data_IF_408407960073
#
_entry.id   IF_408407960073
#
_cell.length_a   1.000
_cell.length_b   1.000
_cell.length_c   1.000
_cell.angle_alpha   90.00
_cell.angle_beta   90.00
_cell.angle_gamma   90.00
#
_symmetry.space_group_name_H-M   'P 1'
#
loop_
_entity.id
_entity.type
_entity.pdbx_description
1 polymer ?
#
# COMPACT_ATOMS: atom_id res chain seq x y z
N UNK A 1 11.67 -18.38 2.07
CA UNK A 1 11.75 -17.26 1.54
C UNK A 1 12.23 -16.00 2.06
N UNK A 2 12.84 -15.57 0.96
CA UNK A 2 13.50 -14.02 1.45
C UNK A 2 12.65 -13.06 1.19
N UNK A 3 12.52 -12.40 2.37
CA UNK A 3 11.55 -11.46 2.72
C UNK A 3 11.70 -10.25 1.55
N UNK A 4 12.98 -9.98 0.96
CA UNK A 4 13.63 -8.79 0.61
C UNK A 4 13.13 -9.26 -0.82
N UNK A 5 13.07 -10.67 -1.68
CA UNK A 5 12.22 -10.68 -2.69
C UNK A 5 11.02 -10.89 -2.71
N UNK A 6 10.12 -10.61 -1.78
CA UNK A 6 9.03 -10.30 -1.36
C UNK A 6 8.72 -8.36 -1.52
N UNK A 7 9.46 -8.16 -0.85
CA UNK A 7 9.12 -6.55 -0.91
C UNK A 7 9.54 -5.96 -2.27
N UNK A 8 10.67 -7.06 -3.06
CA UNK A 8 11.00 -6.20 -4.58
C UNK A 8 10.00 -6.27 -5.14
N UNK A 9 8.93 -7.69 -5.18
CA UNK A 9 7.53 -7.73 -5.60
C UNK A 9 6.35 -7.01 -5.63
N UNK A 10 6.35 -6.64 -4.26
CA UNK A 10 5.43 -5.96 -3.94
C UNK A 10 5.71 -4.70 -4.34
N UNK A 11 6.91 -4.10 -4.50
CA UNK A 11 7.14 -2.54 -5.22
C UNK A 11 7.05 -2.92 -6.67
N UNK A 12 7.34 -3.46 -6.84
CA UNK A 12 7.19 -3.74 -8.63
C UNK A 12 6.11 -3.50 -8.70
N UNK A 13 5.00 -4.29 -8.45
CA UNK A 13 3.55 -4.43 -8.20
C UNK A 13 3.21 -3.58 -8.20
N UNK A 14 3.20 -3.36 -7.31
CA UNK A 14 1.94 -2.24 -6.87
C UNK A 14 2.46 -0.94 -8.04
N UNK A 15 4.08 -0.27 -8.02
CA UNK A 15 4.46 0.50 -9.17
C UNK A 15 4.29 0.24 -10.37
N UNK A 16 4.07 -1.04 -10.84
CA UNK A 16 3.48 -1.41 -12.22
C UNK A 16 1.93 -0.92 -12.19
N UNK A 17 1.28 -1.24 -11.48
CA UNK A 17 -0.63 -1.51 -11.14
C UNK A 17 -0.71 0.30 -11.33
N UNK A 18 0.16 0.95 -10.67
CA UNK A 18 -0.03 2.34 -10.54
C UNK A 18 0.28 3.06 -11.92
N UNK A 19 1.31 3.14 -12.42
CA UNK A 19 1.97 3.92 -13.28
C UNK A 19 1.05 3.13 -14.89
N UNK A 20 0.68 1.77 -14.82
CA UNK A 20 -0.34 1.25 -15.64
C UNK A 20 -1.62 1.76 -15.69
N UNK A 21 -2.09 2.16 -14.38
CA UNK A 21 -3.23 2.73 -14.10
C UNK A 21 -3.57 4.07 -14.59
N UNK A 22 -2.57 5.04 -14.31
CA UNK A 22 -2.11 5.86 -15.01
C UNK A 22 -2.30 6.27 -16.32
N UNK A 23 -1.56 5.53 -16.71
CA UNK A 23 -1.29 5.55 -18.27
C UNK A 23 -2.33 5.81 -19.06
N UNK A 24 -3.17 4.03 -18.74
CA UNK A 24 -4.08 3.76 -19.22
C UNK A 24 -6.02 4.37 -18.73
N UNK A 25 -5.30 5.20 -18.27
CA UNK A 25 -6.52 6.03 -17.19
C UNK A 25 -7.47 5.43 -16.53
N UNK A 26 -7.67 4.47 -15.74
CA UNK A 26 -7.84 3.41 -15.19
C UNK A 26 -8.32 3.74 -13.77
N UNK A 27 -9.19 3.93 -13.01
CA UNK A 27 -9.08 4.46 -11.52
C UNK A 27 -9.57 3.55 -10.39
N UNK A 28 -10.57 2.69 -10.69
CA UNK A 28 -10.42 1.20 -10.26
C UNK A 28 -8.94 0.63 -9.59
N UNK A 29 -8.60 0.02 -10.23
CA UNK A 29 -7.61 -0.67 -10.10
C UNK A 29 -6.72 -0.05 -9.09
N UNK A 30 -6.52 1.30 -8.92
CA UNK A 30 -6.00 2.32 -8.16
C UNK A 30 -6.66 2.19 -6.39
N UNK A 31 -7.98 2.40 -6.66
CA UNK A 31 -8.76 2.36 -5.40
C UNK A 31 -8.78 1.14 -4.67
N UNK A 32 -8.71 0.01 -5.59
CA UNK A 32 -8.86 -1.24 -4.95
C UNK A 32 -7.59 -1.67 -4.39
N UNK A 33 -6.53 -1.28 -5.11
CA UNK A 33 -4.96 -1.52 -4.54
C UNK A 33 -4.97 -1.16 -3.42
N UNK A 34 -5.56 0.72 -2.95
CA UNK A 34 -5.49 0.84 -1.81
C UNK A 34 -6.53 0.35 -0.69
N UNK A 35 -7.51 -0.11 -1.08
CA UNK A 35 -8.16 -0.47 -0.34
C UNK A 35 -7.75 -2.03 0.33
N UNK A 36 -6.99 -2.52 -0.30
CA UNK A 36 -6.78 -3.96 -0.21
C UNK A 36 -5.99 -3.59 0.51
N UNK A 37 -4.91 -2.47 0.72
CA UNK A 37 -3.95 -2.23 1.75
C UNK A 37 -4.07 -1.67 2.54
N UNK A 38 -5.08 -1.14 3.09
CA UNK A 38 -5.70 -0.67 3.82
C UNK A 38 -5.94 -2.00 5.05
N UNK A 39 -7.29 -2.95 4.64
CA UNK A 39 -7.41 -4.12 4.74
C UNK A 39 -6.34 -4.77 5.54
N UNK A 40 -5.26 -5.15 4.60
CA UNK A 40 -4.41 -5.86 5.38
C UNK A 40 -3.26 -5.39 6.35
N UNK A 41 -2.96 -4.26 6.22
CA UNK A 41 -2.52 -3.17 7.14
C UNK A 41 -2.91 -2.99 8.79
N UNK A 42 -4.61 -3.21 8.39
CA UNK A 42 -5.20 -3.59 9.81
C UNK A 42 -5.17 -4.84 10.30
N UNK A 43 -5.87 -5.79 8.98
CA UNK A 43 -5.37 -6.98 9.83
C UNK A 43 -4.03 -7.05 10.57
N UNK A 44 -3.13 -6.88 9.84
CA UNK A 44 -1.69 -6.95 10.83
C UNK A 44 -1.13 -6.21 12.17
N UNK A 45 -2.01 -4.96 11.90
CA UNK A 45 -1.81 -3.93 13.13
C UNK A 45 -2.88 -4.52 14.27
N UNK A 46 -4.21 -5.32 14.26
CA UNK A 46 -5.08 -6.13 15.14
C UNK A 46 -3.62 -7.56 15.60
N UNK A 47 -3.08 -8.10 14.42
CA UNK A 47 -2.19 -9.41 14.68
C UNK A 47 -1.04 -9.09 15.82
N UNK A 48 -0.51 -7.84 15.12
CA UNK A 48 0.72 -7.25 16.02
C UNK A 48 0.31 -6.70 17.55
N UNK A 49 -1.06 -6.42 17.68
CA UNK A 49 -1.57 -6.08 18.84
C UNK A 49 -1.84 -7.13 20.10
N UNK A 50 -1.67 -8.41 18.81
CA UNK A 50 -2.37 -9.43 20.11
C UNK A 50 -3.79 -9.58 20.48
N UNK A 51 -4.20 -10.68 20.92
CA UNK A 51 -5.12 -11.31 21.23
C UNK A 51 -4.84 -11.55 22.95
N UNK A 52 -3.49 -12.01 23.43
CA UNK A 52 -3.39 -13.08 25.05
C UNK A 52 -2.20 -12.21 24.93
N UNK A 53 -1.78 -11.13 24.73
CA UNK A 53 -0.20 -11.01 25.19
C UNK A 53 1.10 -11.17 24.29
N UNK A 54 0.64 -12.23 23.68
CA UNK A 54 1.89 -12.45 22.56
C UNK A 54 1.99 -11.25 21.05
N UNK A 55 2.89 -10.70 21.27
CA UNK A 55 3.04 -10.05 20.24
C UNK A 55 3.86 -10.76 18.88
N UNK A 56 2.83 -10.46 17.87
CA UNK A 56 3.57 -11.48 16.55
C UNK A 56 4.01 -10.44 15.77
N UNK A 57 5.41 -11.16 16.06
CA UNK A 57 6.63 -10.56 15.12
C UNK A 57 6.47 -10.59 13.61
N UNK A 58 6.11 -11.75 13.40
CA UNK A 58 5.66 -11.74 11.61
C UNK A 58 4.39 -10.81 11.44
N UNK A 59 3.99 -10.54 12.11
CA UNK A 59 2.66 -9.32 11.26
C UNK A 59 3.68 -8.00 11.61
N UNK A 60 4.40 -8.06 12.18
CA UNK A 60 5.50 -6.58 11.97
C UNK A 60 6.24 -6.92 10.65
N UNK A 61 6.95 -8.24 10.89
CA UNK A 61 8.02 -8.28 9.62
C UNK A 61 7.19 -8.49 8.02
N UNK A 62 6.32 -9.16 8.22
CA UNK A 62 4.61 -8.68 7.17
C UNK A 62 4.32 -7.53 6.75
N UNK A 63 4.06 -6.15 7.96
CA UNK A 63 3.92 -4.85 7.64
C UNK A 63 5.54 -3.91 6.74
N UNK A 64 6.79 -4.71 7.26
CA UNK A 64 7.73 -4.19 6.83
C UNK A 64 7.88 -4.83 5.62
N UNK A 65 7.57 -5.84 4.80
CA UNK A 65 8.51 -6.31 3.98
C UNK A 65 7.24 -6.26 2.55
N UNK A 66 5.76 -6.37 2.72
CA UNK A 66 4.87 -5.94 2.02
C UNK A 66 3.74 -4.89 1.85
N UNK A 67 3.19 -4.75 3.04
CA UNK A 67 2.89 -3.41 3.25
C UNK A 67 3.67 -1.45 2.47
N UNK A 68 4.52 -1.55 3.48
CA UNK A 68 5.45 -0.78 3.00
C UNK A 68 6.10 -0.42 1.92
N UNK A 69 6.69 -1.68 1.46
CA UNK A 69 7.13 -2.17 0.23
C UNK A 69 5.63 -1.22 -1.32
N UNK A 70 4.71 -1.75 -1.27
CA UNK A 70 3.64 -1.49 -1.54
C UNK A 70 3.29 -0.48 -1.84
N UNK A 71 2.84 0.59 -0.86
CA UNK A 71 2.76 1.95 -0.54
C UNK A 71 3.93 2.57 -1.19
N UNK A 72 5.09 2.17 -0.70
CA UNK A 72 6.04 3.16 -2.14
C UNK A 72 6.52 3.03 -3.17
N UNK A 73 5.78 1.75 -3.73
CA UNK A 73 5.74 1.33 -5.14
C UNK A 73 5.03 2.18 -5.71
N UNK A 74 3.30 2.37 -5.42
CA UNK A 74 1.88 3.26 -5.42
C UNK A 74 2.73 4.63 -5.86
N UNK A 75 3.40 4.86 -4.52
CA UNK A 75 3.71 6.50 -5.00
C UNK A 75 4.76 6.26 -5.64
N UNK A 76 5.92 5.26 -5.96
CA UNK A 76 6.69 5.94 -7.13
C UNK A 76 5.70 5.67 -8.76
N UNK A 77 5.20 4.84 -9.04
CA UNK A 77 4.43 4.48 -10.02
C UNK A 77 3.33 5.69 -10.31
N UNK A 78 3.15 6.64 -9.42
CA UNK A 78 2.16 7.48 -9.37
C UNK A 78 3.43 8.78 -9.73
N UNK A 79 4.03 8.87 -9.22
CA UNK A 79 5.32 9.78 -9.08
C UNK A 79 5.86 9.94 -11.05
N UNK A 80 6.51 8.70 -11.16
CA UNK A 80 6.79 8.42 -12.68
C UNK A 80 5.84 8.48 -13.87
N UNK A 81 4.40 7.90 -13.52
CA UNK A 81 3.27 8.55 -14.28
C UNK A 81 3.44 10.25 -14.67
N UNK A 82 3.29 10.44 -13.24
CA UNK A 82 3.50 12.60 -13.41
C UNK A 82 4.08 12.84 -13.98
N UNK A 83 6.22 12.66 -14.03
CA UNK A 83 6.91 13.26 -14.66
C UNK A 83 6.73 12.84 -16.23
N UNK A 84 6.05 11.68 -16.82
CA UNK A 84 5.43 11.30 -18.28
C UNK A 84 4.32 11.64 -18.56
N UNK A 85 3.88 12.55 -17.98
CA UNK A 85 2.54 13.40 -18.13
C UNK A 85 1.65 13.00 -18.68
N UNK A 86 1.25 11.24 -17.70
CA UNK A 86 0.36 10.47 -17.73
C UNK A 86 -1.02 11.34 -16.53
N UNK A 87 -1.90 12.08 -16.61
CA UNK A 87 -2.32 12.97 -15.30
C UNK A 87 -3.52 11.93 -15.13
N UNK A 88 -3.77 11.22 -13.77
CA UNK A 88 -4.79 10.46 -13.31
C UNK A 88 -5.73 12.10 -13.09
N UNK A 89 -6.78 11.53 -13.59
CA UNK A 89 -7.91 12.62 -13.67
C UNK A 89 -8.73 12.13 -12.30
N UNK A 90 -8.27 12.87 -11.19
CA UNK A 90 -8.78 12.43 -9.59
C UNK A 90 -10.47 13.46 -9.65
N UNK A 91 -11.13 12.38 -9.89
CA UNK A 91 -12.61 12.86 -9.53
C UNK A 91 -13.14 13.07 -8.54
N UNK A 92 -13.08 14.08 -8.07
CA UNK A 92 -13.06 14.39 -5.97
C UNK A 92 -13.31 12.85 -5.23
N UNK A 93 -14.87 12.10 -5.31
CA UNK A 93 -14.67 11.11 -4.71
C UNK A 93 -13.70 9.89 -4.63
N UNK A 94 -13.34 9.00 -5.74
CA UNK A 94 -12.24 7.95 -5.82
C UNK A 94 -11.07 8.38 -5.53
N UNK A 95 -10.70 9.93 -6.10
CA UNK A 95 -9.30 10.55 -5.22
C UNK A 95 -9.20 10.20 -4.19
N UNK A 96 -10.24 11.09 -3.32
CA UNK A 96 -10.35 11.21 -1.88
C UNK A 96 -10.06 9.66 -1.19
N UNK A 97 -11.02 8.39 -1.76
CA UNK A 97 -11.16 7.16 -1.41
C UNK A 97 -8.98 6.38 -1.28
N UNK A 98 -8.89 6.76 -2.56
CA UNK A 98 -7.73 6.15 -2.72
C UNK A 98 -6.43 6.68 -1.59
N UNK A 99 -6.71 8.19 -1.69
CA UNK A 99 -5.46 9.33 -0.69
C UNK A 99 -6.23 8.50 0.49
N UNK A 100 -7.13 8.73 1.30
CA UNK A 100 -7.55 8.27 2.57
C UNK A 100 -7.28 6.78 2.55
N UNK A 101 -8.31 5.48 1.92
CA UNK A 101 -7.18 4.68 2.12
C UNK A 101 -5.53 4.23 2.38
N UNK A 102 -4.88 5.23 1.14
CA UNK A 102 -3.45 4.66 1.39
C UNK A 102 -2.79 5.51 2.45
N UNK A 103 -3.25 6.45 3.14
CA UNK A 103 -2.78 7.16 4.63
C UNK A 103 -3.12 6.72 5.69
N UNK A 104 -4.79 5.91 5.88
CA UNK A 104 -4.95 4.99 6.73
C UNK A 104 -3.89 3.63 6.79
N UNK A 105 -3.50 3.09 5.63
CA UNK A 105 -3.01 1.98 5.75
C UNK A 105 -1.15 2.71 6.38
N UNK A 106 -0.95 3.51 5.65
CA UNK A 106 0.67 4.07 6.22
C UNK A 106 0.68 4.25 7.53
N UNK A 107 -0.79 4.77 8.14
CA UNK A 107 -0.49 5.09 9.12
C UNK A 107 -1.11 3.85 10.34
N UNK A 108 -1.71 2.78 9.76
CA UNK A 108 -1.65 1.58 10.14
C UNK A 108 -0.22 1.30 10.13
N UNK A 109 0.17 1.29 9.68
CA UNK A 109 1.39 0.26 8.91
C UNK A 109 2.75 1.16 10.68
N UNK A 110 2.54 2.45 10.11
CA UNK A 110 3.43 3.13 11.35
C UNK A 110 3.09 2.95 12.64
N UNK A 111 1.80 2.55 12.91
CA UNK A 111 1.19 2.50 14.15
C UNK A 111 1.81 0.65 14.96
N UNK A 112 1.86 -0.03 13.75
CA UNK A 112 2.40 -1.40 14.29
C UNK A 112 4.14 -1.39 14.36
N UNK A 113 4.71 -0.18 14.15
CA UNK A 113 6.03 0.00 14.78
C UNK A 113 6.20 0.41 15.93
N UNK A 114 5.08 1.24 16.50
CA UNK A 114 4.87 1.93 18.00
C UNK A 114 4.53 1.05 19.06
N UNK A 115 4.09 -0.28 18.34
CA UNK A 115 3.85 -1.12 19.52
C UNK A 115 4.85 -1.96 20.09
#
# INVERSE_FOLDING_TARGET
MNPWIIAALCLAGSGFIAWGSARLRLRWPLAVLALLLMAIAFQLLHAARGRDGFRDLAAIVAQAFTVLPALLGMAVGLAIAHIRHHKVRWRRGAGLVTAGASLTALGAAVATFLI
#
